data_IF_038356757155
#
_entry.id   IF_038356757155
#
_cell.length_a   1.000
_cell.length_b   1.000
_cell.length_c   1.000
_cell.angle_alpha   90.00
_cell.angle_beta   90.00
_cell.angle_gamma   90.00
#
_symmetry.space_group_name_H-M   'P 1'
#
loop_
_entity.id
_entity.type
_entity.pdbx_description
1 polymer ?
#
# COMPACT_ATOMS: atom_id res chain seq x y z
N UNK A 1 -2.88 -15.79 26.08
CA UNK A 1 -3.24 -15.73 24.94
C UNK A 1 -3.72 -14.32 24.71
N UNK A 2 -3.00 -13.25 24.31
CA UNK A 2 -3.00 -11.89 23.97
C UNK A 2 -3.31 -12.09 22.40
N UNK A 3 -4.14 -11.21 21.91
CA UNK A 3 -4.80 -10.88 20.58
C UNK A 3 -3.59 -10.85 19.29
N UNK A 4 -2.85 -12.05 19.16
CA UNK A 4 -2.32 -11.90 17.63
C UNK A 4 -3.35 -12.23 16.74
N UNK A 5 -4.01 -10.95 16.34
CA UNK A 5 -4.86 -10.62 15.94
C UNK A 5 -4.01 -9.85 14.75
N UNK A 6 -3.66 -10.41 13.91
CA UNK A 6 -3.13 -9.74 12.56
C UNK A 6 -4.19 -8.90 12.39
N UNK A 7 -3.85 -7.91 13.28
CA UNK A 7 -4.14 -6.47 13.04
C UNK A 7 -3.19 -5.56 11.73
N UNK A 8 -3.18 -6.55 10.63
CA UNK A 8 -2.19 -5.89 9.82
C UNK A 8 -3.50 -5.23 8.68
N UNK A 9 -3.24 -3.85 9.07
CA UNK A 9 -4.19 -2.85 7.95
C UNK A 9 -4.32 -2.95 6.57
N UNK A 10 -3.86 -4.23 5.98
CA UNK A 10 -3.65 -4.74 4.17
C UNK A 10 -4.86 -4.20 3.66
N UNK A 11 -5.67 -4.60 4.47
CA UNK A 11 -7.52 -3.82 4.07
C UNK A 11 -7.37 -3.04 3.76
N UNK A 12 -7.11 -2.08 4.19
CA UNK A 12 -6.79 -0.15 4.09
C UNK A 12 -5.56 0.41 3.08
N UNK A 13 -4.72 -0.42 3.05
CA UNK A 13 -3.91 -0.38 1.75
C UNK A 13 -4.59 -0.72 0.80
N UNK A 14 -5.04 -1.36 0.18
CA UNK A 14 -5.43 -2.24 -0.73
C UNK A 14 -6.83 -1.65 -1.30
N UNK A 15 -7.35 -1.18 -0.27
CA UNK A 15 -8.84 -0.07 -0.18
C UNK A 15 -8.40 1.14 -0.66
N UNK A 16 -7.82 1.96 -0.48
CA UNK A 16 -7.06 3.04 -0.30
C UNK A 16 -6.16 3.08 -1.94
N UNK A 17 -5.36 1.80 -2.61
CA UNK A 17 -4.87 1.68 -3.40
C UNK A 17 -6.00 1.91 -4.91
N UNK A 18 -6.51 1.03 -4.20
CA UNK A 18 -7.73 0.54 -5.40
C UNK A 18 -8.24 1.79 -5.86
N UNK A 19 -9.20 2.44 -4.71
CA UNK A 19 -10.28 3.71 -4.88
C UNK A 19 -8.94 5.05 -5.47
N UNK A 20 -7.71 5.44 -5.40
CA UNK A 20 -6.83 6.19 -6.34
C UNK A 20 -6.45 5.52 -7.26
N UNK A 21 -6.32 4.20 -8.37
CA UNK A 21 -6.85 3.70 -9.34
C UNK A 21 -8.09 3.99 -9.77
N UNK A 22 -8.90 3.92 -9.20
CA UNK A 22 -10.69 4.11 -9.42
C UNK A 22 -10.83 5.55 -10.06
N UNK A 23 -9.94 6.52 -8.89
CA UNK A 23 -10.23 7.93 -9.28
C UNK A 23 -9.41 8.29 -10.86
N UNK A 24 -8.24 7.82 -11.04
CA UNK A 24 -7.23 7.89 -11.88
C UNK A 24 -8.02 7.65 -13.38
N UNK A 25 -8.82 6.75 -13.15
CA UNK A 25 -9.63 6.06 -14.31
C UNK A 25 -10.75 6.45 -14.91
N UNK A 26 -11.43 7.11 -13.85
CA UNK A 26 -12.80 7.92 -14.13
C UNK A 26 -12.15 9.19 -14.49
N UNK A 27 -10.83 9.95 -14.23
CA UNK A 27 -10.45 11.32 -14.69
C UNK A 27 -9.97 10.91 -16.15
N UNK A 28 -9.81 9.83 -16.19
CA UNK A 28 -9.06 9.40 -17.85
C UNK A 28 -10.15 9.09 -18.35
N UNK A 29 -11.54 8.29 -18.24
CA UNK A 29 -12.79 8.64 -18.96
C UNK A 29 -13.62 9.55 -18.81
N UNK A 30 -13.70 10.53 -17.95
CA UNK A 30 -14.24 11.46 -18.20
C UNK A 30 -13.47 12.66 -19.13
N UNK A 31 -12.13 12.69 -19.13
CA UNK A 31 -11.39 13.40 -20.37
C UNK A 31 -11.74 12.87 -21.55
N UNK A 32 -12.04 11.52 -21.86
CA UNK A 32 -12.06 11.18 -23.14
C UNK A 32 -13.43 11.56 -23.81
N UNK A 33 -14.36 11.22 -22.81
CA UNK A 33 -15.87 11.57 -23.09
C UNK A 33 -16.20 13.34 -22.62
N UNK A 34 -15.57 13.88 -22.32
CA UNK A 34 -15.96 15.05 -22.07
C UNK A 34 -17.16 15.51 -20.86
N UNK A 35 -17.10 14.32 -20.02
CA UNK A 35 -17.80 14.23 -19.34
C UNK A 35 -17.34 15.15 -17.99
N UNK A 36 -17.86 16.31 -17.01
CA UNK A 36 -16.95 16.73 -16.25
C UNK A 36 -17.30 16.18 -14.95
N UNK A 37 -18.60 15.51 -14.78
CA UNK A 37 -19.38 14.86 -13.23
C UNK A 37 -18.01 13.74 -12.73
N UNK A 38 -17.64 12.83 -14.18
CA UNK A 38 -16.64 11.93 -13.89
C UNK A 38 -15.45 12.40 -13.24
N UNK A 39 -14.56 13.35 -13.91
CA UNK A 39 -13.77 13.67 -13.50
C UNK A 39 -13.98 14.47 -12.38
N UNK A 40 -15.19 15.25 -11.69
CA UNK A 40 -14.81 15.53 -10.52
C UNK A 40 -15.07 14.40 -9.44
N UNK A 41 -15.45 13.38 -9.80
CA UNK A 41 -15.70 12.15 -8.84
C UNK A 41 -14.33 11.30 -8.55
N UNK A 42 -13.52 12.01 -9.79
CA UNK A 42 -12.20 10.42 -9.61
C UNK A 42 -11.56 11.75 -9.08
N UNK A 43 -11.40 13.14 -9.19
CA UNK A 43 -10.75 13.69 -8.76
C UNK A 43 -10.77 14.10 -6.94
N UNK A 44 -12.28 13.72 -6.52
CA UNK A 44 -12.91 13.27 -4.85
C UNK A 44 -12.71 12.17 -4.88
N UNK A 45 -12.55 10.45 -5.29
CA UNK A 45 -11.82 9.65 -4.71
C UNK A 45 -10.54 9.63 -4.55
N UNK A 46 -9.74 10.24 -4.97
CA UNK A 46 -8.39 10.50 -4.38
C UNK A 46 -7.94 11.46 -3.51
N UNK A 47 -8.74 12.75 -3.16
CA UNK A 47 -8.39 13.60 -2.36
C UNK A 47 -9.24 12.64 -0.91
N UNK A 48 -10.39 11.66 -1.26
CA UNK A 48 -11.00 11.16 0.17
C UNK A 48 -9.87 10.82 1.33
N UNK A 49 -8.46 10.35 0.57
CA UNK A 49 -8.06 9.11 1.70
C UNK A 49 -7.20 10.25 1.97
N UNK A 50 -6.59 11.25 1.26
CA UNK A 50 -6.02 12.12 2.05
C UNK A 50 -6.24 13.47 3.33
N UNK A 51 -7.64 13.58 2.65
CA UNK A 51 -8.29 14.15 3.96
C UNK A 51 -8.28 13.44 4.93
N UNK A 52 -8.72 12.61 5.08
CA UNK A 52 -8.78 10.98 6.26
C UNK A 52 -7.56 11.32 7.02
N UNK A 53 -6.11 11.08 5.68
CA UNK A 53 -4.58 11.21 6.17
C UNK A 53 -4.35 12.50 7.39
N UNK A 54 -5.36 13.75 6.79
CA UNK A 54 -4.65 14.91 7.80
C UNK A 54 -5.43 14.93 8.70
N UNK A 55 -6.94 14.68 8.47
CA UNK A 55 -8.05 14.40 10.22
C UNK A 55 -7.50 13.48 10.98
N UNK A 56 -6.86 12.26 10.15
CA UNK A 56 -6.29 11.20 11.27
C UNK A 56 -5.18 12.11 11.95
N UNK A 57 -4.27 12.45 11.56
CA UNK A 57 -2.91 13.44 12.10
C UNK A 57 -3.58 14.51 12.96
N UNK A 58 -4.70 15.06 12.91
CA UNK A 58 -4.99 16.37 13.71
C UNK A 58 -6.02 15.76 14.98
N UNK A 59 -6.65 14.45 14.54
CA UNK A 59 -7.01 13.89 15.31
C UNK A 59 -6.28 13.00 16.68
N UNK A 60 -5.10 12.38 16.24
CA UNK A 60 -3.96 12.03 17.03
C UNK A 60 -3.60 12.85 17.62
N UNK A 61 -3.50 14.29 17.08
CA UNK A 61 -2.88 15.17 18.08
C UNK A 61 -3.50 15.61 19.15
N UNK A 62 -4.90 15.71 19.36
CA UNK A 62 -6.24 16.46 19.95
C UNK A 62 -6.33 15.20 20.81
N UNK A 63 -6.31 13.85 20.44
CA UNK A 63 -7.21 12.98 21.11
C UNK A 63 -6.54 12.31 22.21
N UNK A 64 -5.46 12.88 22.78
CA UNK A 64 -4.05 11.82 23.18
C UNK A 64 -4.17 10.98 24.53
N UNK A 65 -5.70 10.67 25.14
CA UNK A 65 -5.95 10.74 26.16
C UNK A 65 -7.34 9.54 26.32
N UNK A 66 -7.90 9.68 25.55
CA UNK A 66 -9.55 8.74 25.09
C UNK A 66 -9.59 7.60 24.09
N UNK A 67 -9.88 6.54 24.94
CA UNK A 67 -10.03 5.08 23.83
C UNK A 67 -10.67 5.05 22.59
N UNK A 68 -11.93 5.99 23.26
CA UNK A 68 -12.83 5.48 21.89
C UNK A 68 -12.43 6.48 20.78
N UNK A 69 -11.98 7.31 20.94
CA UNK A 69 -11.70 8.46 19.85
C UNK A 69 -10.70 7.49 18.91
N UNK A 70 -9.69 7.21 19.82
CA UNK A 70 -8.75 6.21 19.01
C UNK A 70 -9.06 5.01 18.19
N UNK A 71 -10.06 4.41 18.70
CA UNK A 71 -10.78 3.47 18.13
C UNK A 71 -11.72 3.57 16.25
N UNK A 72 -12.20 4.97 16.72
CA UNK A 72 -12.92 5.58 15.56
C UNK A 72 -11.60 6.16 14.64
N UNK A 73 -10.60 6.49 14.87
CA UNK A 73 -10.05 7.00 13.95
C UNK A 73 -9.09 5.85 13.02
N UNK A 74 -9.32 4.62 14.05
CA UNK A 74 -8.50 3.10 13.35
C UNK A 74 -9.50 2.98 12.43
N UNK A 75 -10.84 3.08 12.04
CA UNK A 75 -11.84 2.67 11.13
C UNK A 75 -11.89 3.78 9.55
N UNK A 76 -10.68 4.99 9.67
CA UNK A 76 -10.42 5.26 8.68
C UNK A 76 -9.95 5.04 7.81
N UNK A 77 -9.65 5.03 6.60
CA UNK A 77 -8.88 4.38 5.09
C UNK A 77 -7.92 5.58 4.96
N UNK A 78 -7.16 5.54 6.00
CA UNK A 78 -6.05 6.79 5.56
C UNK A 78 -4.92 6.14 5.50
N UNK A 79 -3.98 6.82 4.42
CA UNK A 79 -2.55 6.24 4.16
C UNK A 79 -2.07 6.29 5.16
N UNK A 80 -2.12 7.31 6.00
CA UNK A 80 -1.63 7.51 7.38
C UNK A 80 -1.48 6.07 8.41
N UNK A 81 -2.35 5.62 8.50
CA UNK A 81 -2.85 4.24 9.66
C UNK A 81 -2.19 3.24 8.32
N UNK A 82 -2.12 3.34 7.01
CA UNK A 82 -1.59 2.23 6.52
C UNK A 82 -0.38 1.91 6.49
N UNK A 83 0.35 0.02 6.77
CA UNK A 83 1.30 -0.16 6.85
C UNK A 83 2.73 0.41 6.06
N UNK A 84 1.80 0.84 4.67
CA UNK A 84 3.16 1.37 3.82
C UNK A 84 3.03 2.95 3.83
N UNK A 85 1.91 3.74 4.75
CA UNK A 85 1.84 5.38 4.29
C UNK A 85 2.45 5.68 2.92
N UNK A 86 3.05 7.02 2.38
CA UNK A 86 3.37 6.67 1.39
C UNK A 86 3.91 6.30 0.07
N UNK A 87 4.57 4.95 0.03
CA UNK A 87 4.56 3.53 0.07
C UNK A 87 3.35 3.03 -1.09
N UNK A 88 2.69 2.98 -0.85
CA UNK A 88 0.85 2.86 -0.92
C UNK A 88 1.01 3.29 -2.28
N UNK A 89 1.29 4.54 -3.18
CA UNK A 89 0.83 5.22 -4.31
C UNK A 89 1.82 4.55 -4.97
N UNK A 90 3.03 4.02 -4.70
CA UNK A 90 3.70 3.27 -5.89
C UNK A 90 2.66 2.37 -6.80
N UNK A 91 1.43 2.07 -6.21
CA UNK A 91 0.93 0.75 -7.58
C UNK A 91 -0.30 1.58 -8.44
N UNK A 92 -0.56 3.02 -7.29
CA UNK A 92 -1.50 3.54 -8.37
C UNK A 92 -0.57 4.42 -9.52
N UNK A 93 0.45 4.65 -9.14
CA UNK A 93 1.61 5.58 -9.97
C UNK A 93 1.85 4.80 -11.26
N UNK A 94 2.35 2.98 -10.87
CA UNK A 94 3.04 1.70 -11.59
C UNK A 94 1.35 1.65 -12.80
N UNK A 95 0.41 2.03 -12.60
CA UNK A 95 -0.89 1.97 -13.07
C UNK A 95 -1.40 3.23 -14.18
N UNK A 96 -0.82 4.60 -13.81
CA UNK A 96 -0.65 5.52 -14.90
C UNK A 96 0.45 5.23 -15.78
N UNK A 97 1.43 4.77 -15.54
CA UNK A 97 2.56 4.62 -16.41
C UNK A 97 2.63 2.89 -16.60
N UNK A 98 1.12 2.11 -17.10
CA UNK A 98 1.26 0.51 -17.37
C UNK A 98 1.80 0.45 -18.45
N UNK A 99 1.45 1.93 -19.73
CA UNK A 99 1.99 1.89 -21.18
C UNK A 99 3.47 2.05 -21.56
N UNK A 100 4.44 2.20 -20.89
CA UNK A 100 6.02 2.21 -20.48
C UNK A 100 6.60 1.28 -19.35
N UNK A 101 7.11 0.25 -19.83
CA UNK A 101 7.61 -1.12 -18.89
C UNK A 101 8.64 -0.53 -18.26
N UNK A 102 10.07 0.55 -19.34
CA UNK A 102 10.62 1.41 -18.60
C UNK A 102 10.47 2.17 -17.40
N UNK A 103 8.98 2.84 -17.80
CA UNK A 103 8.60 4.20 -16.25
C UNK A 103 8.48 2.89 -15.28
N UNK A 104 7.54 2.07 -14.79
CA UNK A 104 7.48 1.79 -13.92
C UNK A 104 8.55 0.97 -13.16
N UNK A 105 9.67 0.12 -13.89
CA UNK A 105 11.20 0.13 -13.01
C UNK A 105 11.72 1.56 -12.80
N UNK A 106 11.88 2.48 -13.53
CA UNK A 106 12.33 3.76 -12.70
C UNK A 106 11.12 3.77 -11.62
N UNK A 107 9.94 3.86 -11.51
CA UNK A 107 9.03 4.45 -10.47
C UNK A 107 9.38 3.70 -9.02
N UNK A 108 9.75 1.97 -9.74
CA UNK A 108 10.24 1.01 -7.82
C UNK A 108 11.48 2.14 -8.02
N UNK A 109 12.60 1.84 -8.32
CA UNK A 109 14.05 2.27 -8.20
C UNK A 109 13.72 3.70 -7.68
N UNK A 110 12.84 4.87 -7.79
CA UNK A 110 13.20 6.01 -7.09
C UNK A 110 12.17 5.94 -6.10
N UNK A 111 11.11 4.96 -6.08
CA UNK A 111 10.43 4.46 -4.42
C UNK A 111 11.55 4.27 -3.38
N UNK A 112 11.76 2.89 -4.14
CA UNK A 112 13.10 2.39 -3.17
C UNK A 112 14.27 3.16 -2.38
N UNK A 113 14.29 4.18 -3.46
CA UNK A 113 16.00 5.44 -2.85
C UNK A 113 15.11 5.69 -1.82
N UNK A 114 14.23 6.51 -2.12
CA UNK A 114 13.00 7.52 -1.39
C UNK A 114 13.21 7.05 -0.05
N UNK A 115 12.54 5.65 -0.09
CA UNK A 115 12.32 4.61 0.80
C UNK A 115 13.30 4.56 2.07
N UNK A 116 14.92 4.89 1.35
CA UNK A 116 15.74 4.80 2.40
C UNK A 116 16.16 5.78 3.20
N UNK A 117 15.69 7.06 3.08
CA UNK A 117 15.77 8.51 3.59
C UNK A 117 16.74 8.49 3.23
N UNK A 118 18.19 7.95 2.55
CA UNK A 118 19.23 8.63 1.73
C UNK A 118 20.04 8.58 3.25
N UNK A 119 19.50 7.11 4.26
CA UNK A 119 20.54 6.77 5.36
C UNK A 119 20.50 5.68 5.16
N UNK A 120 21.67 4.77 4.42
CA UNK A 120 22.33 3.91 4.05
C UNK A 120 22.71 2.89 5.72
N UNK A 121 23.09 3.23 6.74
CA UNK A 121 23.00 2.38 8.10
C UNK A 121 22.40 1.57 9.05
N UNK A 122 20.70 1.90 8.05
CA UNK A 122 19.83 1.28 8.91
C UNK A 122 19.03 -0.09 7.92
N UNK A 123 19.63 0.16 6.58
CA UNK A 123 18.85 -0.31 5.76
C UNK A 123 18.81 -2.11 5.46
N UNK A 124 19.16 -2.57 7.00
CA UNK A 124 18.90 -3.76 6.69
C UNK A 124 18.83 -4.36 8.26
N UNK A 125 18.17 -3.39 9.08
CA UNK A 125 17.73 -3.56 10.94
C UNK A 125 15.92 -3.05 10.32
N UNK A 126 15.92 -2.03 10.50
CA UNK A 126 14.30 -1.20 10.44
C UNK A 126 13.94 -0.85 9.10
N UNK A 127 14.62 -0.32 8.33
CA UNK A 127 14.15 -0.37 7.23
C UNK A 127 14.40 -1.38 5.78
N UNK A 128 13.13 -2.03 5.98
CA UNK A 128 13.05 -3.01 4.75
C UNK A 128 12.71 -2.98 3.45
N UNK A 129 12.02 -1.61 3.54
CA UNK A 129 10.82 -1.29 2.40
C UNK A 129 11.64 -1.38 1.06
N UNK A 130 12.90 -0.90 1.10
CA UNK A 130 13.86 -0.33 -0.40
C UNK A 130 13.63 -2.09 -1.05
N UNK A 131 14.15 -3.20 -0.30
CA UNK A 131 14.57 -4.26 -1.03
C UNK A 131 13.00 -4.65 -1.99
N UNK A 132 11.52 -3.63 -2.36
CA UNK A 132 11.07 -3.38 -3.60
C UNK A 132 11.58 -3.39 -4.69
N UNK A 133 13.21 -3.09 -4.93
CA UNK A 133 13.86 -2.99 -6.16
C UNK A 133 14.31 -4.33 -6.50
N UNK A 134 14.21 -4.93 -5.94
CA UNK A 134 14.06 -6.82 -6.43
C UNK A 134 13.01 -7.13 -7.42
N UNK A 135 12.08 -6.29 -7.61
CA UNK A 135 10.62 -6.54 -7.91
C UNK A 135 10.92 -6.43 -9.62
N UNK A 136 12.45 -5.32 -9.59
CA UNK A 136 12.55 -5.04 -11.39
C UNK A 136 12.83 -6.25 -12.04
N UNK A 137 13.59 -7.39 -11.43
CA UNK A 137 13.85 -8.16 -11.70
C UNK A 137 12.44 -9.43 -12.34
N UNK A 138 11.59 -9.84 -11.80
CA UNK A 138 10.32 -10.47 -12.51
C UNK A 138 9.63 -9.12 -13.84
N UNK A 139 9.13 -8.04 -13.05
CA UNK A 139 9.35 -6.90 -13.98
C UNK A 139 9.71 -6.80 -15.46
N UNK A 140 11.29 -7.36 -15.24
CA UNK A 140 12.20 -7.16 -16.67
C UNK A 140 11.93 -8.67 -17.60
N UNK A 141 11.86 -9.93 -17.16
CA UNK A 141 11.12 -10.70 -17.60
C UNK A 141 9.73 -10.68 -17.76
N UNK A 142 8.71 -10.33 -17.37
CA UNK A 142 7.62 -10.18 -17.88
C UNK A 142 7.19 -9.98 -19.14
N UNK A 143 6.31 -10.94 -19.50
CA UNK A 143 5.78 -10.98 -21.11
C UNK A 143 4.63 -10.31 -21.77
N UNK A 144 3.87 -9.27 -20.94
CA UNK A 144 2.73 -8.52 -21.43
C UNK A 144 1.79 -9.33 -21.06
N UNK A 145 1.84 -10.72 -21.09
CA UNK A 145 0.32 -11.44 -20.70
C UNK A 145 -0.01 -11.51 -19.51
N UNK A 146 -1.55 -11.30 -18.93
CA UNK A 146 -2.09 -11.68 -17.76
C UNK A 146 -1.88 -13.01 -17.70
N UNK A 147 -0.89 -13.32 -16.35
CA UNK A 147 -0.61 -14.76 -15.61
C UNK A 147 -2.19 -15.53 -15.31
N UNK A 148 -1.35 -17.08 -15.09
CA UNK A 148 -3.13 -17.75 -15.03
C UNK A 148 -3.25 -17.39 -13.52
N UNK A 149 -5.20 -17.20 -13.32
CA UNK A 149 -5.49 -16.43 -12.43
C UNK A 149 -5.70 -17.70 -11.36
N UNK A 150 -4.32 -18.09 -10.61
CA UNK A 150 -4.34 -18.50 -9.10
C UNK A 150 -4.75 -17.87 -7.90
N UNK A 151 -6.37 -17.55 -7.93
CA UNK A 151 -6.69 -17.05 -6.85
C UNK A 151 -6.58 -17.53 -5.85
N UNK A 152 -6.73 -19.11 -5.81
CA UNK A 152 -7.01 -20.06 -4.48
C UNK A 152 -5.95 -20.17 -3.61
N UNK A 153 -4.10 -19.75 -4.82
CA UNK A 153 -2.62 -19.96 -3.75
C UNK A 153 -2.86 -18.43 -3.25
N UNK A 154 -3.01 -17.44 -3.79
CA UNK A 154 -3.04 -16.27 -3.41
C UNK A 154 -3.62 -15.97 -1.84
N UNK A 155 -5.30 -16.22 -1.81
CA UNK A 155 -5.67 -16.34 -0.56
C UNK A 155 -5.60 -17.08 0.75
N UNK A 156 -4.76 -18.80 0.24
CA UNK A 156 -4.32 -19.34 1.12
C UNK A 156 -2.95 -19.18 1.74
N UNK A 157 -1.84 -18.26 0.38
CA UNK A 157 -0.18 -17.76 0.81
C UNK A 157 -0.55 -16.93 1.76
N UNK A 158 -2.20 -15.97 1.81
CA UNK A 158 -2.09 -14.76 2.95
C UNK A 158 -1.62 -15.22 4.39
N UNK A 159 -2.56 -15.99 4.90
CA UNK A 159 -2.53 -16.36 6.59
C UNK A 159 -1.27 -17.35 6.20
N UNK A 160 -0.93 -18.36 5.08
CA UNK A 160 -0.23 -19.35 5.63
C UNK A 160 1.00 -18.76 5.68
N UNK A 161 1.79 -17.47 5.00
CA UNK A 161 3.12 -17.01 5.60
C UNK A 161 3.39 -16.67 6.66
N UNK A 162 1.95 -15.74 6.82
CA UNK A 162 2.79 -15.41 8.53
C UNK A 162 2.79 -16.42 10.03
N UNK A 163 2.16 -17.63 9.42
CA UNK A 163 2.24 -18.66 10.19
C UNK A 163 3.32 -19.39 10.05
N UNK A 164 3.57 -19.63 9.03
CA UNK A 164 5.06 -20.10 8.45
C UNK A 164 6.33 -19.64 9.20
N UNK A 165 6.64 -17.94 9.33
CA UNK A 165 7.59 -16.95 9.68
C UNK A 165 7.30 -17.17 11.20
N UNK A 166 6.11 -17.20 12.05
CA UNK A 166 5.91 -17.67 13.18
C UNK A 166 6.29 -18.66 13.76
N UNK A 167 5.82 -20.02 12.56
CA UNK A 167 6.50 -21.16 13.21
C UNK A 167 8.33 -21.15 13.16
N UNK A 168 9.01 -20.87 12.52
CA UNK A 168 10.42 -20.58 12.19
C UNK A 168 10.44 -19.66 13.42
N UNK A 169 9.91 -18.92 13.47
CA UNK A 169 10.40 -17.60 15.12
C UNK A 169 10.73 -18.69 16.35
N UNK A 170 9.51 -19.25 16.37
CA UNK A 170 9.21 -20.12 17.38
C UNK A 170 10.27 -21.64 17.47
N UNK A 171 10.92 -22.06 16.20
CA UNK A 171 11.86 -22.83 16.04
C UNK A 171 13.10 -22.59 16.46
N UNK A 172 13.40 -20.90 15.92
CA UNK A 172 14.90 -20.10 16.11
C UNK A 172 14.83 -20.19 18.04
N UNK A 173 13.88 -20.41 18.68
CA UNK A 173 14.12 -19.50 19.84
C UNK A 173 13.68 -18.34 20.24
N UNK A 174 13.69 -17.36 18.89
CA UNK A 174 12.97 -16.10 18.76
C UNK A 174 11.74 -15.78 19.38
N UNK A 175 10.87 -16.64 20.59
CA UNK A 175 9.21 -16.82 20.08
C UNK A 175 8.91 -16.85 21.47
N UNK A 176 9.49 -15.86 22.41
CA UNK A 176 9.37 -15.81 23.77
C UNK A 176 8.12 -14.58 23.66
#
# INVERSE_FOLDING_TARGET
MDSFALINNIFGDLFVGVLTMYGIQQISEGRKHHQQGKIWGGILAIILPLIFGVLTIAAVSVAGTNAIWAKMIMLLPSPMLAENSFMLYLGPLMYLVRKKRSWQMLAVVAMAIVSTGFNFSTMFTTNFQWLMVFAIVPMFFYNGKLGRSMKGFFYAFYPLHIWILYLIAWFMGVGH
#
